data_IF_486048721458
#
_entry.id   IF_486048721458
#
_cell.length_a   1.000
_cell.length_b   1.000
_cell.length_c   1.000
_cell.angle_alpha   90.00
_cell.angle_beta   90.00
_cell.angle_gamma   90.00
#
_symmetry.space_group_name_H-M   'P 1'
#
loop_
_entity.id
_entity.type
_entity.pdbx_description
1 polymer ?
#
# COMPACT_ATOMS: atom_id res chain seq x y z
N UNK A 1 42.11 -27.22 -16.68
CA UNK A 1 40.63 -27.63 -16.70
C UNK A 1 40.09 -27.72 -15.41
N UNK A 2 39.79 -28.51 -14.94
CA UNK A 2 39.12 -29.28 -13.84
C UNK A 2 39.34 -28.51 -12.34
N UNK A 3 40.61 -27.87 -12.20
CA UNK A 3 40.62 -27.41 -10.83
C UNK A 3 40.31 -25.78 -11.12
N UNK A 4 40.32 -25.07 -11.88
CA UNK A 4 39.80 -24.11 -12.13
C UNK A 4 38.17 -23.99 -12.16
N UNK A 5 37.80 -25.01 -13.01
CA UNK A 5 36.40 -25.25 -12.96
C UNK A 5 35.67 -25.50 -11.18
N UNK A 6 36.41 -26.43 -10.88
CA UNK A 6 35.89 -26.59 -9.22
C UNK A 6 36.51 -25.31 -8.44
N UNK A 7 37.40 -24.60 -8.65
CA UNK A 7 37.49 -22.73 -7.72
C UNK A 7 36.15 -22.47 -8.14
N UNK A 8 36.03 -22.26 -9.46
CA UNK A 8 35.13 -21.42 -9.85
C UNK A 8 33.62 -21.71 -9.28
N UNK A 9 33.08 -23.26 -9.24
CA UNK A 9 32.20 -23.79 -9.00
C UNK A 9 31.76 -23.43 -7.04
N UNK A 10 32.83 -23.38 -6.29
CA UNK A 10 33.00 -23.53 -4.99
C UNK A 10 33.77 -22.65 -4.16
N UNK A 11 34.53 -21.52 -4.53
CA UNK A 11 35.62 -20.88 -4.33
C UNK A 11 34.84 -20.19 -3.63
N UNK A 12 35.67 -19.19 -2.70
CA UNK A 12 35.63 -17.70 -2.02
C UNK A 12 36.25 -16.72 -2.25
N UNK A 13 36.08 -15.57 -2.79
CA UNK A 13 37.13 -14.27 -3.10
C UNK A 13 37.27 -13.41 -1.27
N UNK A 14 36.55 -13.68 -0.41
CA UNK A 14 36.40 -13.61 0.93
C UNK A 14 37.54 -13.69 2.00
N UNK A 15 38.27 -13.07 1.82
CA UNK A 15 38.97 -12.96 3.55
C UNK A 15 38.69 -14.51 4.38
N UNK A 16 38.99 -14.43 5.73
CA UNK A 16 38.69 -15.47 6.70
C UNK A 16 38.20 -14.53 8.05
N UNK A 17 37.79 -13.14 7.99
CA UNK A 17 37.37 -12.64 8.89
C UNK A 17 36.29 -13.10 9.48
N UNK A 18 35.33 -13.08 10.79
CA UNK A 18 34.50 -13.84 10.85
C UNK A 18 33.44 -12.93 10.97
N UNK A 19 33.77 -11.54 11.46
CA UNK A 19 32.53 -10.18 11.30
C UNK A 19 32.00 -10.08 9.85
N UNK A 20 32.70 -9.74 9.02
CA UNK A 20 32.31 -9.77 7.27
C UNK A 20 31.81 -10.92 7.02
N UNK A 21 32.27 -12.30 7.32
CA UNK A 21 31.35 -13.61 6.82
C UNK A 21 30.26 -13.80 7.70
N UNK A 22 30.22 -13.18 8.48
CA UNK A 22 28.48 -13.58 9.44
C UNK A 22 27.78 -12.12 8.59
N UNK A 23 28.67 -11.34 8.33
CA UNK A 23 27.28 -9.92 7.22
C UNK A 23 27.24 -10.90 5.86
N UNK A 24 28.37 -11.18 5.32
CA UNK A 24 28.61 -12.14 4.03
C UNK A 24 26.77 -12.75 4.64
N UNK A 25 26.97 -13.65 5.15
CA UNK A 25 26.02 -14.93 5.78
C UNK A 25 24.42 -14.31 5.54
N UNK A 26 24.65 -13.25 6.20
CA UNK A 26 23.24 -12.22 6.75
C UNK A 26 22.44 -12.24 4.92
N UNK A 27 23.74 -11.25 4.67
CA UNK A 27 23.47 -10.78 2.72
C UNK A 27 22.64 -12.33 1.95
N UNK A 28 23.29 -12.88 2.30
CA UNK A 28 23.25 -14.64 0.98
C UNK A 28 21.73 -15.11 1.80
N UNK A 29 21.39 -15.25 2.78
CA UNK A 29 20.22 -15.52 3.62
C UNK A 29 18.76 -14.93 3.26
N UNK A 30 19.28 -12.78 3.03
CA UNK A 30 17.94 -12.39 3.01
C UNK A 30 18.01 -12.63 1.26
N UNK A 31 19.29 -12.21 0.44
CA UNK A 31 18.71 -11.97 -0.91
C UNK A 31 18.35 -13.39 -1.15
N UNK A 32 18.87 -14.69 -0.71
CA UNK A 32 18.46 -15.68 -1.82
C UNK A 32 17.18 -16.36 -1.12
N UNK A 33 16.64 -15.77 0.24
CA UNK A 33 15.56 -16.04 0.85
C UNK A 33 14.31 -15.76 0.45
N UNK A 34 14.68 -14.00 0.08
CA UNK A 34 13.68 -13.42 -0.52
C UNK A 34 13.14 -13.62 -1.87
N UNK A 35 14.02 -14.01 -3.00
CA UNK A 35 13.91 -14.40 -4.01
C UNK A 35 12.78 -15.54 -4.34
N UNK A 36 13.30 -16.41 -3.56
CA UNK A 36 12.84 -18.07 -3.33
C UNK A 36 11.79 -17.93 -2.93
N UNK A 37 10.85 -16.95 -1.86
CA UNK A 37 10.00 -16.53 -1.25
C UNK A 37 9.24 -15.64 -1.88
N UNK A 38 9.78 -15.14 -2.80
CA UNK A 38 8.49 -13.87 -3.25
C UNK A 38 8.58 -13.81 -4.73
N UNK A 39 9.49 -14.01 -5.08
CA UNK A 39 9.34 -14.58 -7.09
C UNK A 39 9.43 -15.81 -7.09
N UNK A 40 9.82 -17.07 -6.37
CA UNK A 40 10.15 -18.39 -7.15
C UNK A 40 9.40 -19.10 -6.42
N UNK A 41 8.55 -19.11 -5.45
CA UNK A 41 7.54 -19.82 -5.00
C UNK A 41 6.16 -19.65 -5.12
N UNK A 42 5.57 -17.89 -5.32
CA UNK A 42 4.30 -17.83 -5.85
C UNK A 42 4.26 -18.69 -7.61
N UNK A 43 5.19 -18.92 -8.01
CA UNK A 43 4.90 -19.85 -9.13
C UNK A 43 5.05 -21.43 -9.44
N UNK A 44 5.04 -21.46 -7.76
CA UNK A 44 5.20 -23.41 -7.67
C UNK A 44 4.09 -23.71 -7.59
N UNK A 45 2.46 -23.44 -7.98
CA UNK A 45 1.51 -23.92 -7.58
C UNK A 45 1.16 -25.40 -8.51
N UNK A 46 2.17 -25.56 -9.37
CA UNK A 46 2.09 -26.48 -10.32
C UNK A 46 3.62 -27.16 -10.19
N UNK A 47 4.05 -28.53 -11.01
CA UNK A 47 5.36 -28.62 -11.52
C UNK A 47 5.69 -27.78 -12.66
N UNK A 48 4.84 -27.43 -13.00
CA UNK A 48 4.47 -26.25 -14.58
C UNK A 48 4.34 -24.51 -13.77
N UNK A 49 5.36 -23.76 -15.51
CA UNK A 49 5.24 -22.29 -14.56
C UNK A 49 3.90 -21.78 -14.85
N UNK A 50 3.12 -20.84 -14.37
CA UNK A 50 1.90 -20.51 -14.24
C UNK A 50 1.45 -19.87 -16.23
N UNK A 51 0.33 -20.12 -16.72
CA UNK A 51 0.01 -19.31 -17.83
C UNK A 51 0.70 -18.03 -18.40
N UNK A 52 0.16 -17.31 -17.39
CA UNK A 52 0.68 -16.02 -17.63
C UNK A 52 2.12 -15.55 -17.83
N UNK A 53 2.83 -16.31 -17.05
CA UNK A 53 4.47 -16.29 -17.50
C UNK A 53 4.75 -16.87 -18.25
N UNK A 54 4.52 -17.95 -19.04
CA UNK A 54 4.30 -18.85 -20.52
C UNK A 54 4.61 -17.44 -21.36
N UNK A 55 3.47 -16.62 -21.79
CA UNK A 55 3.18 -15.68 -22.45
C UNK A 55 4.13 -14.36 -22.46
N UNK A 56 4.74 -14.36 -20.74
CA UNK A 56 5.69 -13.26 -20.94
C UNK A 56 7.30 -13.66 -21.58
N UNK A 57 7.28 -15.20 -21.26
CA UNK A 57 8.78 -15.44 -21.86
C UNK A 57 8.45 -15.57 -23.51
N UNK A 58 7.10 -16.34 -24.00
CA UNK A 58 7.02 -16.29 -25.85
C UNK A 58 7.26 -14.37 -25.74
N UNK A 59 6.75 -13.42 -25.44
CA UNK A 59 6.94 -12.05 -25.82
C UNK A 59 8.59 -11.84 -26.31
N UNK A 60 9.51 -12.30 -25.29
CA UNK A 60 10.34 -11.86 -24.95
C UNK A 60 11.59 -12.99 -26.24
N UNK A 61 10.67 -13.66 -27.01
CA UNK A 61 11.26 -14.50 -27.85
C UNK A 61 11.85 -15.68 -27.75
N UNK A 62 11.80 -16.31 -26.64
CA UNK A 62 12.02 -17.90 -25.99
C UNK A 62 11.31 -18.64 -26.30
N UNK A 63 10.74 -18.99 -27.76
CA UNK A 63 9.67 -19.67 -28.62
C UNK A 63 10.25 -21.46 -28.72
N UNK A 64 11.57 -21.36 -28.68
CA UNK A 64 12.22 -22.86 -28.67
C UNK A 64 12.84 -23.31 -27.59
N UNK A 65 12.72 -24.45 -26.96
CA UNK A 65 11.79 -25.55 -26.90
C UNK A 65 10.48 -25.42 -26.93
N UNK A 66 9.72 -24.70 -25.56
CA UNK A 66 8.58 -23.74 -25.83
C UNK A 66 9.50 -23.12 -25.03
N UNK A 67 8.36 -21.93 -24.98
CA UNK A 67 7.98 -20.83 -23.79
C UNK A 67 7.33 -21.59 -22.53
N UNK A 68 6.45 -22.45 -22.39
CA UNK A 68 6.52 -23.18 -20.82
C UNK A 68 7.46 -24.26 -20.64
N UNK A 69 8.46 -24.49 -21.34
CA UNK A 69 10.02 -24.68 -20.81
C UNK A 69 10.78 -23.94 -20.33
N UNK A 70 10.61 -23.11 -20.82
CA UNK A 70 11.53 -21.88 -20.23
C UNK A 70 11.32 -20.97 -18.82
N UNK A 71 9.64 -20.46 -19.65
CA UNK A 71 9.30 -20.03 -18.07
C UNK A 71 9.20 -21.26 -16.65
N UNK A 72 8.94 -22.54 -16.91
CA UNK A 72 9.09 -23.70 -15.77
C UNK A 72 10.64 -23.46 -15.37
N UNK A 73 11.91 -23.46 -16.17
CA UNK A 73 13.07 -23.65 -15.68
C UNK A 73 13.30 -21.97 -15.09
N UNK A 74 12.50 -20.69 -15.53
CA UNK A 74 12.95 -20.01 -14.74
C UNK A 74 12.77 -20.23 -13.48
N UNK A 75 10.91 -20.61 -13.02
CA UNK A 75 10.45 -20.33 -11.84
C UNK A 75 11.15 -21.42 -11.16
N UNK A 76 11.36 -22.87 -11.61
CA UNK A 76 12.30 -23.29 -10.71
C UNK A 76 13.46 -22.92 -10.41
N UNK A 77 14.34 -22.34 -10.83
CA UNK A 77 15.82 -21.62 -11.31
C UNK A 77 15.54 -20.03 -9.88
N UNK A 78 14.40 -19.48 -9.89
CA UNK A 78 14.12 -18.64 -9.16
C UNK A 78 13.71 -19.36 -7.25
N UNK A 79 13.09 -19.94 -7.43
CA UNK A 79 12.78 -21.01 -5.72
C UNK A 79 14.80 -21.51 -5.52
N UNK A 80 14.65 -22.54 -6.62
CA UNK A 80 16.02 -23.31 -5.85
C UNK A 80 17.54 -22.87 -5.89
N UNK A 81 17.56 -22.16 -6.83
CA UNK A 81 18.45 -20.73 -6.85
C UNK A 81 18.62 -20.22 -5.62
N UNK A 82 17.35 -19.55 -5.10
CA UNK A 82 17.61 -18.61 -4.14
C UNK A 82 17.90 -19.35 -3.00
N UNK A 83 17.27 -20.30 -2.86
CA UNK A 83 17.57 -21.58 -1.59
C UNK A 83 19.19 -22.01 -1.41
N UNK A 84 19.30 -22.24 -2.71
CA UNK A 84 20.70 -22.57 -2.45
C UNK A 84 21.97 -21.25 -2.68
N UNK A 85 21.68 -20.04 -3.17
CA UNK A 85 22.52 -19.04 -2.55
C UNK A 85 22.37 -18.67 -0.90
N UNK A 86 20.96 -18.73 -0.48
CA UNK A 86 21.01 -18.89 0.81
C UNK A 86 22.32 -19.84 1.95
N UNK A 87 21.81 -20.75 1.76
CA UNK A 87 22.61 -22.13 2.23
C UNK A 87 24.31 -21.83 1.75
N UNK A 88 24.42 -21.30 0.80
CA UNK A 88 25.75 -21.66 0.24
C UNK A 88 26.57 -22.81 -0.55
N UNK A 89 25.51 -23.31 -1.86
CA UNK A 89 25.23 -24.53 -2.31
C UNK A 89 25.85 -24.10 -3.54
N UNK A 90 26.30 -24.38 -4.54
CA UNK A 90 27.22 -24.51 -5.56
C UNK A 90 26.84 -22.21 -5.79
N UNK A 91 27.53 -22.28 -5.59
CA UNK A 91 26.93 -20.43 -4.77
C UNK A 91 27.11 -19.43 -6.14
N UNK A 92 28.53 -19.69 -7.29
CA UNK A 92 28.59 -19.03 -8.35
C UNK A 92 27.54 -19.61 -9.00
N UNK A 93 27.10 -21.09 -9.35
CA UNK A 93 26.52 -21.06 -10.49
C UNK A 93 25.26 -20.31 -10.38
N UNK A 94 24.68 -20.98 -8.96
CA UNK A 94 23.23 -19.96 -8.88
C UNK A 94 23.60 -18.76 -8.80
N UNK A 95 24.48 -18.09 -8.33
CA UNK A 95 24.50 -16.48 -8.88
C UNK A 95 24.37 -16.01 -10.08
N UNK A 96 25.16 -17.03 -11.09
CA UNK A 96 25.46 -16.39 -12.67
C UNK A 96 24.13 -17.17 -13.36
N UNK A 97 22.92 -17.57 -12.75
CA UNK A 97 21.57 -18.29 -13.20
C UNK A 97 21.26 -17.13 -13.12
N UNK A 98 21.15 -16.73 -11.72
CA UNK A 98 19.86 -15.59 -10.94
C UNK A 98 19.79 -13.88 -11.56
N UNK A 99 21.78 -14.26 -11.70
CA UNK A 99 22.21 -12.63 -12.37
C UNK A 99 21.17 -12.73 -13.82
N UNK A 100 21.80 -13.71 -14.39
CA UNK A 100 21.24 -13.91 -16.10
C UNK A 100 19.80 -13.89 -16.12
N UNK A 101 19.18 -14.35 -15.32
CA UNK A 101 17.17 -13.85 -15.04
C UNK A 101 17.24 -12.54 -14.92
N UNK A 102 17.63 -12.05 -14.15
CA UNK A 102 16.90 -10.81 -13.65
C UNK A 102 17.95 -9.74 -14.45
N UNK A 103 19.47 -9.96 -15.11
CA UNK A 103 19.95 -9.44 -16.33
C UNK A 103 18.32 -9.34 -17.55
N UNK A 104 17.93 -10.44 -18.12
CA UNK A 104 17.17 -10.42 -18.86
C UNK A 104 15.33 -9.55 -18.24
N UNK A 105 15.04 -9.40 -17.25
CA UNK A 105 14.19 -9.00 -16.75
C UNK A 105 14.17 -7.33 -16.29
N UNK A 106 15.30 -7.06 -16.10
CA UNK A 106 15.74 -5.47 -15.79
C UNK A 106 16.02 -4.84 -17.20
N UNK A 107 16.35 -5.61 -18.25
CA UNK A 107 17.46 -5.20 -19.48
C UNK A 107 16.71 -5.30 -20.80
N UNK A 108 16.04 -6.38 -20.96
CA UNK A 108 15.42 -7.02 -22.16
C UNK A 108 13.64 -7.04 -22.20
N UNK A 109 13.30 -7.24 -20.88
CA UNK A 109 11.90 -7.59 -20.76
C UNK A 109 11.01 -5.85 -20.68
N UNK A 110 11.67 -5.15 -20.45
CA UNK A 110 11.19 -3.55 -19.40
C UNK A 110 11.18 -3.03 -20.94
N UNK A 111 9.84 -2.17 -21.25
CA UNK A 111 9.81 -1.91 -22.48
C UNK A 111 10.53 -0.54 -22.36
N UNK A 112 11.61 0.02 -21.87
CA UNK A 112 12.06 1.18 -21.62
C UNK A 112 13.46 0.59 -20.27
N UNK A 113 14.39 -0.01 -20.67
CA UNK A 113 15.55 -0.40 -19.77
C UNK A 113 16.25 0.87 -19.41
N UNK A 114 16.10 1.64 -18.06
CA UNK A 114 17.26 2.59 -17.73
C UNK A 114 18.38 2.04 -17.30
N UNK A 115 19.75 2.08 -17.72
CA UNK A 115 20.26 1.49 -17.45
C UNK A 115 21.12 1.55 -16.03
N UNK A 116 21.16 2.60 -15.41
CA UNK A 116 21.57 2.40 -13.91
C UNK A 116 20.52 2.92 -12.84
N UNK A 117 19.47 3.93 -12.74
CA UNK A 117 18.93 4.45 -11.86
C UNK A 117 17.41 4.01 -11.75
N UNK A 118 16.84 3.48 -12.99
CA UNK A 118 15.21 3.46 -13.15
C UNK A 118 14.71 2.22 -12.47
N UNK A 119 15.31 1.04 -11.98
CA UNK A 119 14.69 -0.08 -11.73
C UNK A 119 15.21 -0.66 -10.39
N UNK A 120 14.98 0.10 -9.55
CA UNK A 120 15.00 -0.09 -7.73
C UNK A 120 15.57 -1.39 -7.40
N UNK A 121 14.43 -2.63 -7.76
CA UNK A 121 14.40 -3.25 -7.44
C UNK A 121 15.40 -4.65 -8.17
N UNK A 122 14.60 -4.78 -9.48
CA UNK A 122 15.64 -6.01 -10.16
C UNK A 122 16.78 -5.60 -10.43
N UNK A 123 17.09 -4.63 -10.80
CA UNK A 123 18.78 -4.59 -10.90
C UNK A 123 19.63 -4.60 -9.51
N UNK A 124 18.77 -4.04 -8.72
CA UNK A 124 19.66 -4.25 -7.49
C UNK A 124 19.84 -5.91 -7.54
N UNK A 125 18.80 -6.46 -7.51
CA UNK A 125 19.09 -8.06 -7.38
C UNK A 125 19.98 -8.46 -8.51
N UNK A 126 20.10 -8.08 -9.65
CA UNK A 126 20.96 -8.05 -10.65
C UNK A 126 22.48 -8.01 -10.07
N UNK A 127 22.77 -6.70 -9.55
CA UNK A 127 24.04 -6.45 -9.06
C UNK A 127 24.52 -7.26 -7.77
N UNK A 128 23.31 -7.29 -6.68
CA UNK A 128 23.58 -8.20 -5.87
C UNK A 128 24.01 -9.67 -5.91
N UNK A 129 23.50 -10.69 -7.20
CA UNK A 129 23.86 -11.29 -7.57
C UNK A 129 25.17 -11.48 -7.84
N UNK A 130 25.47 -10.43 -9.26
CA UNK A 130 26.83 -10.21 -9.21
C UNK A 130 27.88 -10.52 -8.35
N UNK A 131 27.57 -9.36 -7.31
CA UNK A 131 28.47 -9.22 -6.21
C UNK A 131 28.28 -10.74 -5.51
N UNK A 132 27.60 -11.87 -5.54
CA UNK A 132 27.41 -12.88 -4.82
C UNK A 132 28.21 -14.20 -5.77
N UNK A 133 28.20 -13.31 -7.17
CA UNK A 133 29.15 -14.68 -8.57
C UNK A 133 30.43 -14.26 -7.71
N UNK A 134 31.01 -13.18 -7.45
CA UNK A 134 32.43 -12.52 -7.55
C UNK A 134 33.13 -12.70 -6.19
N UNK A 135 31.93 -12.91 -5.16
CA UNK A 135 32.82 -12.79 -4.07
C UNK A 135 32.26 -14.66 -2.93
N UNK A 136 31.53 -15.24 -3.84
CA UNK A 136 31.39 -16.58 -3.89
C UNK A 136 30.51 -17.05 -2.43
N UNK A 137 30.83 -17.80 -1.95
CA UNK A 137 29.75 -18.96 -1.12
C UNK A 137 29.97 -18.20 0.63
N UNK A 138 31.90 -17.50 0.18
CA UNK A 138 32.29 -17.34 1.91
C UNK A 138 32.16 -18.72 3.02
N UNK A 139 32.62 -17.91 4.30
CA UNK A 139 33.01 -18.93 5.27
C UNK A 139 31.82 -20.11 5.90
N UNK A 140 30.33 -19.65 5.79
CA UNK A 140 28.84 -19.81 6.56
C UNK A 140 28.59 -20.36 5.01
N UNK A 141 29.39 -21.07 4.26
CA UNK A 141 28.52 -22.06 3.09
C UNK A 141 28.65 -23.72 3.10
N UNK A 142 27.53 -24.51 2.40
CA UNK A 142 27.91 -25.66 2.11
C UNK A 142 28.62 -25.96 1.19
N UNK A 143 29.45 -25.14 0.10
CA UNK A 143 30.47 -25.11 -0.71
C UNK A 143 31.76 -25.14 -0.16
N UNK A 144 32.14 -24.64 0.78
CA UNK A 144 33.41 -24.48 1.75
C UNK A 144 33.17 -26.10 2.82
N UNK A 145 31.87 -26.66 2.75
CA UNK A 145 32.04 -27.90 3.82
C UNK A 145 32.20 -28.84 3.04
N UNK A 146 31.68 -28.99 1.57
CA UNK A 146 32.20 -30.12 0.82
C UNK A 146 33.49 -30.24 0.01
N UNK A 147 34.39 -28.67 -0.15
CA UNK A 147 35.54 -28.58 -0.25
C UNK A 147 36.63 -28.91 0.87
N UNK A 148 36.15 -29.02 1.84
CA UNK A 148 36.82 -28.91 2.93
C UNK A 148 38.32 -28.09 3.11
N UNK A 149 38.69 -27.37 2.47
CA UNK A 149 39.58 -26.66 2.33
C UNK A 149 39.85 -24.81 2.97
N UNK A 150 41.32 -24.49 3.16
CA UNK A 150 41.21 -23.17 3.62
C UNK A 150 40.93 -22.19 2.55
N UNK A 151 40.95 -20.66 2.72
CA UNK A 151 40.13 -20.05 1.49
C UNK A 151 41.34 -19.65 1.00
N UNK A 152 41.24 -19.84 -0.49
CA UNK A 152 42.63 -19.51 -1.49
C UNK A 152 42.11 -18.21 -1.97
N UNK A 153 43.04 -16.62 -1.86
CA UNK A 153 42.64 -16.12 -2.62
C UNK A 153 42.82 -15.87 -3.98
N UNK A 154 41.68 -15.44 -4.53
CA UNK A 154 42.12 -15.07 -6.13
C UNK A 154 43.20 -14.53 -6.50
N UNK A 155 44.23 -14.60 -7.67
CA UNK A 155 44.96 -13.64 -8.20
C UNK A 155 44.16 -12.26 -8.59
N UNK A 156 45.31 -11.26 -8.46
CA UNK A 156 44.86 -9.64 -8.08
C UNK A 156 44.08 -9.16 -9.63
N UNK A 157 44.45 -9.94 -10.60
CA UNK A 157 43.94 -9.31 -11.86
C UNK A 157 42.54 -9.57 -12.08
N UNK A 158 41.28 -10.65 -11.10
CA UNK A 158 39.92 -10.80 -10.83
C UNK A 158 39.96 -8.74 -10.17
N UNK A 159 40.79 -8.73 -9.44
CA UNK A 159 40.26 -7.58 -8.85
C UNK A 159 40.40 -5.77 -9.51
N UNK A 160 41.73 -6.14 -10.70
CA UNK A 160 41.54 -5.19 -11.57
C UNK A 160 39.64 -4.60 -11.95
N UNK A 161 39.68 -5.94 -13.00
CA UNK A 161 38.48 -6.20 -13.81
C UNK A 161 37.23 -5.63 -13.00
N UNK A 162 36.93 -5.90 -11.71
CA UNK A 162 36.06 -5.04 -10.79
C UNK A 162 35.90 -4.35 -10.09
N UNK A 163 37.41 -3.29 -10.45
CA UNK A 163 37.64 -2.09 -9.88
C UNK A 163 37.61 -1.04 -11.27
N UNK A 164 38.24 -1.81 -12.34
CA UNK A 164 37.69 -0.79 -13.57
C UNK A 164 35.88 -1.07 -13.90
N UNK A 165 35.25 -1.81 -13.49
CA UNK A 165 33.84 -1.89 -13.94
C UNK A 165 33.31 -1.00 -12.73
N UNK A 166 33.88 -0.91 -11.16
CA UNK A 166 33.41 0.10 -10.36
C UNK A 166 33.73 2.00 -10.48
N UNK A 167 34.94 1.62 -11.81
CA UNK A 167 35.11 2.77 -11.93
C UNK A 167 34.25 3.85 -13.30
N UNK A 168 34.02 2.77 -14.41
CA UNK A 168 32.74 3.04 -15.40
C UNK A 168 31.64 3.29 -14.57
N UNK A 169 31.42 3.03 -13.18
CA UNK A 169 29.98 3.37 -12.68
C UNK A 169 30.30 4.83 -12.38
N UNK A 170 31.67 5.24 -12.14
CA UNK A 170 31.32 6.46 -11.43
C UNK A 170 31.72 7.68 -12.58
N UNK A 171 31.49 7.03 -13.89
CA UNK A 171 31.78 8.25 -15.19
C UNK A 171 30.32 8.86 -15.50
N UNK A 172 29.28 8.18 -14.97
CA UNK A 172 27.41 7.98 -15.66
C UNK A 172 27.03 9.35 -14.82
N UNK A 173 27.97 10.22 -13.26
CA UNK A 173 27.52 11.55 -13.04
C UNK A 173 27.17 12.12 -14.66
N UNK A 174 26.22 12.68 -14.44
CA UNK A 174 25.24 13.45 -15.70
C UNK A 174 24.83 12.66 -16.89
N UNK A 175 23.84 12.72 -16.96
CA UNK A 175 22.73 14.01 -16.98
C UNK A 175 21.61 12.62 -16.34
N UNK A 176 21.06 13.26 -15.29
CA UNK A 176 19.73 12.65 -14.73
C UNK A 176 18.66 13.23 -16.24
N UNK A 177 17.80 13.20 -16.80
CA UNK A 177 17.09 14.09 -17.61
C UNK A 177 16.28 14.91 -16.34
N UNK A 178 16.96 16.11 -16.66
CA UNK A 178 16.47 17.48 -15.70
C UNK A 178 14.88 16.81 -15.38
N UNK A 179 14.06 16.93 -14.04
CA UNK A 179 13.20 17.11 -14.01
C UNK A 179 12.43 17.67 -15.14
N UNK A 180 11.33 17.35 -15.54
CA UNK A 180 10.81 18.47 -17.03
C UNK A 180 9.67 19.23 -15.97
N UNK A 181 10.60 20.35 -15.46
CA UNK A 181 10.22 21.54 -14.76
C UNK A 181 9.35 22.55 -16.14
N UNK A 182 7.85 22.49 -15.27
CA UNK A 182 7.13 24.07 -15.85
C UNK A 182 7.96 25.38 -16.30
N UNK A 183 7.84 25.69 -17.05
CA UNK A 183 9.09 26.93 -17.48
C UNK A 183 8.63 28.36 -16.88
N UNK A 184 7.15 28.10 -16.23
CA UNK A 184 6.85 29.68 -15.41
C UNK A 184 6.03 30.06 -16.48
N UNK A 185 6.01 30.27 -17.83
CA UNK A 185 5.51 30.70 -18.89
C UNK A 185 4.23 30.37 -19.17
N UNK A 186 3.17 30.81 -18.70
CA UNK A 186 1.75 30.38 -19.11
C UNK A 186 1.28 30.51 -20.32
N UNK A 187 0.75 29.86 -20.79
CA UNK A 187 -0.22 30.07 -22.43
C UNK A 187 -1.24 29.53 -22.11
N UNK A 188 -2.45 30.22 -22.77
CA UNK A 188 -3.78 29.47 -22.51
C UNK A 188 -4.36 29.13 -23.83
N UNK A 189 -4.76 27.72 -24.27
CA UNK A 189 -5.28 27.02 -24.70
C UNK A 189 -6.90 26.79 -24.98
N UNK A 190 -7.62 27.15 -25.73
CA UNK A 190 -9.03 26.51 -26.04
C UNK A 190 -9.35 24.90 -27.03
N UNK A 191 -9.53 24.80 -26.18
CA UNK A 191 -9.79 23.16 -26.95
C UNK A 191 -11.14 23.29 -27.80
N UNK A 192 -11.78 23.04 -28.70
CA UNK A 192 -13.27 22.40 -29.28
C UNK A 192 -13.41 21.07 -29.31
N UNK A 193 -13.97 20.17 -28.15
CA UNK A 193 -14.54 19.42 -28.20
C UNK A 193 -16.19 19.32 -27.62
N UNK A 194 -17.03 18.58 -27.88
CA UNK A 194 -18.16 18.13 -28.00
C UNK A 194 -19.26 16.48 -27.46
N UNK A 195 -19.89 16.84 -27.21
CA UNK A 195 -20.91 15.03 -27.09
C UNK A 195 -19.88 14.42 -26.56
N UNK A 196 -19.06 14.88 -25.25
CA UNK A 196 -18.84 13.71 -24.30
C UNK A 196 -19.86 13.73 -22.97
N UNK A 197 -19.76 13.30 -22.15
CA UNK A 197 -20.31 13.29 -20.68
C UNK A 197 -19.92 12.46 -20.29
N UNK A 198 -18.14 12.15 -20.49
CA UNK A 198 -17.46 11.32 -19.67
C UNK A 198 -16.00 11.92 -19.39
N UNK A 199 -15.21 12.41 -18.02
CA UNK A 199 -13.89 12.39 -17.70
C UNK A 199 -13.14 11.24 -17.88
N UNK A 200 -11.72 11.07 -18.77
CA UNK A 200 -10.85 10.70 -18.13
C UNK A 200 -9.59 11.37 -18.15
N UNK A 201 -8.83 11.67 -16.55
CA UNK A 201 -8.00 12.89 -16.55
C UNK A 201 -6.36 12.05 -15.87
N UNK A 202 -5.74 11.68 -16.61
CA UNK A 202 -4.14 10.90 -16.47
C UNK A 202 -2.81 11.78 -16.65
N UNK A 203 -2.17 11.57 -15.43
CA UNK A 203 -1.05 11.78 -14.77
C UNK A 203 -0.61 13.18 -14.99
N UNK A 204 -1.53 14.35 -15.07
CA UNK A 204 -1.69 15.65 -15.06
C UNK A 204 -1.11 15.99 -13.31
N UNK A 205 -0.74 16.80 -12.96
CA UNK A 205 -0.23 17.76 -12.21
C UNK A 205 -0.91 19.21 -12.07
N UNK A 206 -2.01 19.59 -11.20
CA UNK A 206 -2.09 21.00 -11.25
C UNK A 206 -3.83 21.11 -11.10
N UNK A 207 -4.58 22.05 -11.27
CA UNK A 207 -5.83 22.18 -10.71
C UNK A 207 -6.75 21.86 -11.76
N UNK A 208 -7.70 21.70 -11.80
CA UNK A 208 -9.20 21.03 -12.91
C UNK A 208 -10.50 21.73 -12.29
N UNK A 209 -10.67 22.09 -12.67
CA UNK A 209 -12.52 22.40 -12.40
C UNK A 209 -13.41 22.34 -13.84
N UNK A 210 -14.58 21.87 -13.03
CA UNK A 210 -15.31 21.37 -14.13
C UNK A 210 -16.69 22.12 -14.10
N UNK A 211 -17.57 22.65 -14.53
CA UNK A 211 -18.87 22.94 -14.43
C UNK A 211 -19.69 22.78 -15.08
N UNK A 212 -20.94 21.80 -14.94
CA UNK A 212 -22.29 21.54 -15.41
C UNK A 212 -22.79 22.04 -16.14
N UNK A 213 -24.34 22.04 -16.67
CA UNK A 213 -25.27 23.05 -16.79
C UNK A 213 -25.00 23.83 -17.85
N UNK A 214 -23.39 23.87 -18.55
CA UNK A 214 -23.38 25.18 -19.54
C UNK A 214 -22.94 24.35 -20.83
N UNK A 215 -22.58 25.32 -21.96
CA UNK A 215 -22.41 24.90 -22.81
C UNK A 215 -21.07 24.59 -22.94
N UNK A 216 -20.25 23.81 -24.07
CA UNK A 216 -19.37 22.59 -24.21
C UNK A 216 -18.09 24.46 -23.99
N UNK A 217 -16.96 23.93 -23.37
CA UNK A 217 -16.16 25.09 -23.40
C UNK A 217 -14.86 24.26 -22.78
N UNK A 218 -13.79 23.94 -23.36
CA UNK A 218 -12.08 23.30 -22.62
C UNK A 218 -10.89 24.98 -23.05
N UNK A 219 -10.63 25.25 -21.53
CA UNK A 219 -9.79 26.20 -21.67
C UNK A 219 -8.30 25.72 -21.09
N UNK A 220 -7.65 25.44 -21.30
CA UNK A 220 -6.15 24.82 -20.24
C UNK A 220 -5.16 26.05 -20.47
N UNK A 221 -4.99 26.47 -19.25
CA UNK A 221 -3.99 27.64 -19.06
C UNK A 221 -2.71 26.24 -18.55
N UNK A 222 -1.27 26.51 -19.03
CA UNK A 222 0.01 25.42 -18.78
C UNK A 222 0.92 26.11 -19.18
N UNK A 223 2.23 25.78 -18.31
CA UNK A 223 3.53 25.89 -19.11
C UNK A 223 3.95 25.79 -20.85
N UNK A 224 4.47 26.56 -21.52
CA UNK A 224 4.86 26.84 -22.94
C UNK A 224 5.38 25.69 -23.24
N UNK A 225 6.25 25.26 -22.72
CA UNK A 225 7.24 23.71 -22.52
C UNK A 225 6.28 22.66 -22.54
N UNK A 226 5.30 22.29 -21.70
CA UNK A 226 4.75 21.39 -21.58
C UNK A 226 3.24 21.47 -22.60
N UNK A 227 3.25 22.59 -22.80
CA UNK A 227 1.81 22.47 -23.90
C UNK A 227 2.30 22.18 -25.23
N UNK A 228 3.57 21.20 -25.51
CA UNK A 228 3.06 20.40 -26.90
C UNK A 228 3.31 19.08 -26.35
N UNK A 229 3.10 18.98 -25.37
CA UNK A 229 2.99 17.15 -24.62
C UNK A 229 1.43 17.12 -24.25
N UNK A 230 0.40 18.38 -23.79
CA UNK A 230 -0.71 17.80 -23.47
C UNK A 230 -1.86 17.34 -25.01
N UNK A 231 -1.79 16.27 -24.61
CA UNK A 231 -3.09 15.51 -25.40
C UNK A 231 -3.79 15.01 -24.96
N UNK A 232 -5.35 15.78 -25.92
CA UNK A 232 -6.67 15.30 -25.48
C UNK A 232 -7.34 14.79 -26.69
N UNK A 233 -8.13 13.97 -26.36
CA UNK A 233 -8.52 12.86 -27.63
C UNK A 233 -9.99 12.16 -26.86
N UNK A 234 -11.24 12.53 -27.96
CA UNK A 234 -12.70 12.35 -27.53
C UNK A 234 -12.56 10.37 -27.84
N UNK A 235 -13.58 9.66 -27.63
CA UNK A 235 -14.18 8.39 -27.99
C UNK A 235 -14.55 7.85 -27.05
N UNK A 236 -16.19 7.48 -28.21
CA UNK A 236 -17.06 6.41 -27.06
C UNK A 236 -17.98 7.99 -26.07
N UNK A 237 -17.74 9.07 -26.17
CA UNK A 237 -18.65 9.65 -24.97
C UNK A 237 -17.52 10.37 -23.78
N UNK A 238 -16.27 10.02 -24.15
CA UNK A 238 -15.37 10.11 -23.33
C UNK A 238 -14.13 10.79 -23.71
N UNK A 239 -13.76 11.90 -22.59
CA UNK A 239 -13.37 13.14 -22.75
C UNK A 239 -11.30 12.95 -22.18
N UNK A 240 -10.91 12.31 -22.77
CA UNK A 240 -9.27 11.81 -22.31
C UNK A 240 -8.76 13.17 -22.64
N UNK A 241 -7.60 13.34 -21.10
CA UNK A 241 -6.53 14.24 -21.07
C UNK A 241 -5.24 13.90 -20.52
N UNK A 242 -4.31 13.90 -21.13
CA UNK A 242 -2.92 13.20 -20.56
C UNK A 242 -1.68 13.81 -21.15
N UNK A 243 -0.38 14.02 -20.51
CA UNK A 243 0.52 14.47 -20.88
C UNK A 243 1.44 12.91 -21.83
N UNK A 244 1.54 13.50 -23.10
CA UNK A 244 2.11 12.47 -24.09
C UNK A 244 3.65 11.96 -23.73
N UNK A 245 3.52 10.91 -23.51
CA UNK A 245 4.80 10.03 -23.14
C UNK A 245 5.01 9.78 -21.58
N UNK A 246 3.98 10.60 -20.44
CA UNK A 246 4.32 10.88 -19.25
C UNK A 246 2.91 9.63 -18.94
N UNK A 247 2.93 8.52 -19.98
CA UNK A 247 2.08 7.38 -19.48
C UNK A 247 2.58 6.59 -18.33
N UNK A 248 1.86 5.79 -17.29
CA UNK A 248 2.08 5.33 -16.18
C UNK A 248 3.25 6.38 -15.06
N UNK A 249 3.16 7.62 -15.08
CA UNK A 249 3.81 8.72 -14.10
C UNK A 249 5.99 8.41 -15.43
N UNK A 250 5.79 8.01 -16.43
CA UNK A 250 6.93 8.09 -16.90
C UNK A 250 8.37 8.68 -17.11
N UNK A 251 7.63 10.39 -16.84
CA UNK A 251 8.19 11.08 -16.41
C UNK A 251 8.15 12.13 -15.57
N UNK A 252 9.25 12.25 -14.86
CA UNK A 252 9.69 13.32 -13.75
C UNK A 252 8.71 14.49 -14.01
N UNK A 253 8.07 15.10 -13.54
CA UNK A 253 7.52 16.36 -14.23
C UNK A 253 6.91 17.45 -13.68
N UNK A 254 7.49 18.39 -12.36
CA UNK A 254 8.04 19.63 -11.76
C UNK A 254 7.29 20.65 -11.73
N UNK A 255 6.89 21.74 -10.64
CA UNK A 255 6.96 22.48 -10.95
C UNK A 255 5.43 23.23 -12.15
N UNK A 256 4.89 22.52 -12.03
CA UNK A 256 3.68 22.30 -13.17
C UNK A 256 2.35 23.87 -12.81
N UNK A 257 2.48 24.37 -13.92
CA UNK A 257 1.18 25.31 -13.88
C UNK A 257 -0.13 25.05 -14.43
N UNK A 258 -0.30 24.15 -14.30
CA UNK A 258 -1.62 23.19 -14.78
C UNK A 258 -2.65 24.01 -14.73
N UNK A 259 -3.78 24.34 -15.25
CA UNK A 259 -5.06 24.83 -14.98
C UNK A 259 -6.11 24.38 -16.47
N UNK A 260 -7.02 23.44 -15.95
CA UNK A 260 -7.59 23.21 -16.99
C UNK A 260 -9.48 23.44 -16.11
N UNK A 261 -9.99 24.71 -17.43
CA UNK A 261 -11.30 24.53 -16.95
C UNK A 261 -12.59 24.00 -17.97
N UNK A 262 -13.23 22.97 -17.31
CA UNK A 262 -13.98 22.36 -18.62
C UNK A 262 -15.77 23.24 -18.07
N UNK A 263 -16.74 23.25 -19.10
CA UNK A 263 -17.54 23.43 -18.93
C UNK A 263 -18.25 22.39 -19.83
N UNK A 264 -19.70 21.75 -19.75
CA UNK A 264 -20.32 20.86 -20.24
C UNK A 264 -22.10 20.97 -19.90
N UNK A 265 -22.94 19.93 -20.64
CA UNK A 265 -24.24 20.42 -20.16
C UNK A 265 -24.40 19.15 -18.99
N UNK A 266 -23.99 18.26 -19.64
CA UNK A 266 -23.93 17.00 -18.55
C UNK A 266 -22.79 16.21 -18.14
N UNK A 267 -22.65 15.35 -17.09
CA UNK A 267 -21.22 15.10 -16.65
C UNK A 267 -22.09 13.69 -15.74
N UNK A 268 -21.45 12.33 -16.41
CA UNK A 268 -21.80 10.69 -15.88
C UNK A 268 -21.07 10.03 -15.15
N UNK A 269 -19.85 10.47 -15.84
CA UNK A 269 -18.50 9.08 -15.11
C UNK A 269 -17.34 10.67 -15.11
N UNK A 270 -16.81 10.23 -13.98
CA UNK A 270 -15.04 11.02 -14.32
C UNK A 270 -14.09 9.82 -13.40
N UNK A 271 -13.11 9.57 -14.63
CA UNK A 271 -12.07 8.87 -14.01
C UNK A 271 -10.24 9.80 -13.75
N UNK A 272 -10.43 9.92 -12.65
CA UNK A 272 -9.21 10.97 -12.18
C UNK A 272 -8.33 9.84 -11.74
N UNK A 273 -7.20 9.91 -12.24
CA UNK A 273 -5.99 9.30 -12.10
C UNK A 273 -4.29 10.14 -12.39
N UNK A 274 -4.66 10.87 -12.16
CA UNK A 274 -3.84 11.76 -11.81
C UNK A 274 -3.13 12.58 -10.33
N UNK A 275 -2.62 13.36 -10.21
CA UNK A 275 -1.90 14.23 -9.07
C UNK A 275 -2.86 15.45 -8.78
N UNK A 276 -3.41 16.33 -10.03
CA UNK A 276 -4.29 16.96 -9.90
C UNK A 276 -5.12 17.27 -8.85
N UNK A 277 -5.85 17.88 -8.39
CA UNK A 277 -6.80 18.82 -7.54
C UNK A 277 -8.24 18.81 -8.69
N UNK A 278 -9.15 18.09 -8.13
CA UNK A 278 -10.21 18.26 -9.23
C UNK A 278 -11.81 18.70 -8.16
N UNK A 279 -12.30 19.73 -9.04
CA UNK A 279 -13.43 20.38 -8.22
C UNK A 279 -14.44 20.49 -9.63
N UNK A 280 -15.51 19.94 -8.93
CA UNK A 280 -16.45 19.60 -10.02
C UNK A 280 -17.63 20.39 -9.11
N UNK A 281 -18.25 21.15 -10.02
CA UNK A 281 -19.34 21.76 -9.72
C UNK A 281 -20.72 21.80 -10.64
N UNK A 282 -21.89 22.08 -9.69
CA UNK A 282 -23.14 21.90 -10.64
C UNK A 282 -23.36 20.39 -11.12
N UNK A 283 -23.16 19.51 -10.23
CA UNK A 283 -23.55 18.24 -10.66
C UNK A 283 -24.58 17.87 -10.53
N UNK A 284 -25.55 17.43 -11.63
CA UNK A 284 -27.83 17.28 -12.12
C UNK A 284 -27.41 16.29 -12.59
N UNK A 285 -28.29 15.45 -12.54
CA UNK A 285 -29.04 14.60 -13.19
C UNK A 285 -29.40 12.82 -12.35
N UNK A 286 -29.53 12.15 -12.80
CA UNK A 286 -30.10 10.92 -12.36
C UNK A 286 -28.34 10.20 -11.66
N UNK A 287 -27.36 9.88 -12.90
CA UNK A 287 -26.33 9.17 -12.11
C UNK A 287 -25.27 9.79 -12.11
N UNK A 288 -24.35 9.73 -11.45
CA UNK A 288 -23.12 10.36 -11.64
C UNK A 288 -22.28 9.24 -10.67
N UNK A 289 -21.08 9.13 -11.23
CA UNK A 289 -19.81 8.20 -10.77
C UNK A 289 -18.54 8.71 -10.92
N UNK A 290 -17.97 9.00 -9.81
CA UNK A 290 -16.60 9.51 -9.73
C UNK A 290 -15.03 8.02 -9.39
N UNK A 291 -14.71 7.88 -9.81
CA UNK A 291 -12.99 6.66 -9.71
C UNK A 291 -12.37 7.62 -9.47
N UNK A 292 -11.63 7.97 -8.48
CA UNK A 292 -10.07 8.57 -8.00
C UNK A 292 -9.21 7.45 -7.67
N UNK A 293 -8.54 7.05 -8.62
CA UNK A 293 -7.12 6.55 -8.53
C UNK A 293 -5.53 7.36 -8.03
N UNK A 294 -5.77 8.84 -8.26
CA UNK A 294 -4.98 9.43 -7.95
C UNK A 294 -4.62 10.23 -6.77
N UNK A 295 -3.96 11.05 -6.87
CA UNK A 295 -3.36 11.11 -5.50
C UNK A 295 -3.83 12.71 -5.10
N UNK A 296 -4.41 13.64 -6.13
CA UNK A 296 -5.15 14.85 -5.84
C UNK A 296 -6.28 14.84 -5.31
N UNK A 297 -7.10 15.60 -4.47
CA UNK A 297 -7.71 16.14 -3.56
C UNK A 297 -9.25 16.12 -4.84
N UNK A 298 -10.32 15.76 -4.37
CA UNK A 298 -11.58 15.75 -5.28
C UNK A 298 -12.73 16.21 -4.55
N UNK A 299 -13.49 18.13 -5.20
CA UNK A 299 -14.44 18.48 -4.37
C UNK A 299 -15.50 18.21 -5.28
N UNK A 300 -17.21 17.63 -4.86
CA UNK A 300 -18.21 18.06 -5.22
C UNK A 300 -19.40 18.47 -4.93
N UNK A 301 -19.55 19.18 -5.96
CA UNK A 301 -20.84 20.04 -5.60
C UNK A 301 -22.10 19.95 -6.69
N UNK A 302 -23.25 19.99 -6.24
CA UNK A 302 -24.27 19.72 -6.69
C UNK A 302 -25.70 19.14 -6.47
N UNK A 303 -26.86 18.40 -7.27
CA UNK A 303 -27.50 17.60 -6.96
C UNK A 303 -27.87 16.73 -7.34
N UNK A 304 -27.78 15.17 -7.41
CA UNK A 304 -27.92 14.35 -8.06
C UNK A 304 -29.26 12.62 -7.43
N UNK A 305 -29.33 11.74 -8.38
CA UNK A 305 -30.32 10.81 -7.63
C UNK A 305 -29.35 10.01 -7.32
N UNK A 306 -28.57 9.40 -8.13
CA UNK A 306 -27.13 8.63 -7.51
C UNK A 306 -25.76 8.86 -7.85
N UNK A 307 -25.34 8.71 -6.34
CA UNK A 307 -23.85 9.06 -6.67
C UNK A 307 -23.06 7.84 -6.39
N UNK A 308 -22.24 7.09 -6.70
CA UNK A 308 -21.41 5.89 -6.89
C UNK A 308 -19.76 7.08 -7.07
N UNK A 309 -18.99 6.58 -5.39
CA UNK A 309 -17.86 6.77 -5.25
C UNK A 309 -17.03 5.76 -5.62
N UNK A 310 -15.99 5.60 -6.39
CA UNK A 310 -14.92 4.65 -5.99
C UNK A 310 -13.36 5.61 -5.41
N UNK A 311 -12.68 5.17 -4.73
CA UNK A 311 -11.45 5.82 -4.45
C UNK A 311 -10.72 5.09 -3.58
N UNK A 312 -9.55 4.72 -5.03
CA UNK A 312 -8.57 3.59 -4.36
C UNK A 312 -6.85 4.39 -4.27
N UNK A 313 -7.10 5.91 -4.61
CA UNK A 313 -6.22 7.21 -4.29
C UNK A 313 -5.51 7.08 -2.80
N UNK A 314 -4.57 8.33 -2.59
CA UNK A 314 -4.25 8.62 -1.63
C UNK A 314 -4.91 10.34 -1.40
N UNK A 315 -5.79 10.61 -2.59
CA UNK A 315 -6.55 12.32 -2.16
C UNK A 315 -7.89 11.76 -1.34
N UNK A 316 -8.12 13.23 -0.46
CA UNK A 316 -9.49 13.21 0.18
C UNK A 316 -10.44 13.24 -0.68
N UNK A 317 -11.35 12.88 -0.84
CA UNK A 317 -12.52 13.30 -1.52
C UNK A 317 -13.56 13.67 -0.87
N UNK A 318 -14.26 15.14 -0.87
CA UNK A 318 -15.40 16.04 -0.25
C UNK A 318 -16.19 16.11 -1.46
N UNK A 319 -17.84 15.48 -1.07
CA UNK A 319 -19.13 15.98 -1.54
C UNK A 319 -20.04 15.92 -0.56
N UNK A 320 -18.94 17.04 0.33
CA UNK A 320 -20.54 17.91 1.35
C UNK A 320 -21.22 18.40 0.74
N UNK A 321 -20.73 19.55 -0.05
CA UNK A 321 -21.36 20.53 -1.29
C UNK A 321 -22.22 19.83 -2.11
N UNK A 322 -22.50 18.26 -2.36
CA UNK A 322 -23.51 17.40 -3.37
C UNK A 322 -24.03 16.91 -2.28
N UNK A 323 -25.40 17.26 -2.82
CA UNK A 323 -26.86 16.52 -2.02
C UNK A 323 -27.56 15.02 -3.25
N UNK A 324 -27.17 14.40 -2.62
CA UNK A 324 -27.74 12.45 -3.19
C UNK A 324 -28.95 12.11 -2.76
N UNK A 325 -29.21 11.58 -3.30
CA UNK A 325 -30.56 10.67 -2.66
C UNK A 325 -30.27 9.50 -2.50
N UNK A 326 -29.42 8.56 -3.08
CA UNK A 326 -28.42 7.45 -2.77
C UNK A 326 -27.11 7.64 -3.06
N UNK A 327 -26.52 6.98 -1.92
CA UNK A 327 -25.23 7.12 -2.11
C UNK A 327 -24.36 5.46 -2.25
N UNK A 328 -23.38 5.06 -2.41
CA UNK A 328 -22.68 4.44 -2.63
C UNK A 328 -21.07 4.26 -2.89
N UNK A 329 -20.50 4.10 -2.10
CA UNK A 329 -19.41 4.03 -1.70
C UNK A 329 -18.26 2.86 -1.73
N UNK A 330 -16.88 2.78 -2.58
CA UNK A 330 -16.42 2.19 -2.57
C UNK A 330 -14.76 2.39 -2.48
N UNK A 331 -13.85 1.95 -1.29
CA UNK A 331 -12.63 2.65 -0.88
C UNK A 331 -11.79 1.37 -0.57
N UNK A 332 -10.47 1.95 -1.42
CA UNK A 332 -9.55 1.01 -1.32
C UNK A 332 -8.01 2.10 -0.52
N UNK A 333 -8.36 3.25 -0.56
CA UNK A 333 -7.19 4.08 -0.71
C UNK A 333 -7.23 4.65 0.43
N UNK A 334 -6.18 5.22 0.93
CA UNK A 334 -5.51 6.22 1.79
C UNK A 334 -6.37 7.44 2.55
N UNK A 335 -6.86 8.48 1.35
CA UNK A 335 -7.56 9.41 1.36
C UNK A 335 -8.79 9.03 2.56
N UNK A 336 -9.43 10.11 3.00
CA UNK A 336 -10.66 10.09 3.55
C UNK A 336 -11.92 10.60 3.05
N UNK A 337 -13.00 9.86 2.95
CA UNK A 337 -13.69 10.30 2.16
C UNK A 337 -15.29 11.38 2.78
N UNK A 338 -15.34 12.66 2.26
CA UNK A 338 -16.43 13.40 3.08
C UNK A 338 -17.94 13.44 2.52
N UNK A 339 -18.91 12.70 3.02
CA UNK A 339 -20.18 13.51 2.60
C UNK A 339 -21.28 14.02 3.47
N UNK A 340 -21.92 13.99 3.13
CA UNK A 340 -23.31 14.87 3.61
C UNK A 340 -24.68 14.00 3.65
N UNK A 341 -25.58 13.58 3.77
CA UNK A 341 -26.89 12.51 3.72
C UNK A 341 -27.59 12.44 5.43
N UNK A 342 -28.78 12.57 4.87
CA UNK A 342 -29.69 12.43 6.19
C UNK A 342 -30.47 11.19 5.49
N UNK A 343 -29.98 10.44 4.98
CA UNK A 343 -30.46 9.18 4.14
C UNK A 343 -29.52 8.03 4.48
N UNK A 344 -29.76 6.53 4.68
CA UNK A 344 -29.15 5.45 4.59
C UNK A 344 -28.26 5.38 3.30
N UNK A 345 -27.11 4.88 3.29
CA UNK A 345 -25.83 4.90 2.36
C UNK A 345 -25.51 3.63 2.57
N UNK A 346 -24.72 3.14 1.42
CA UNK A 346 -23.93 2.17 1.22
C UNK A 346 -22.20 2.56 1.41
N UNK A 347 -21.28 2.03 1.92
CA UNK A 347 -19.84 2.06 2.31
C UNK A 347 -19.39 0.95 2.28
N UNK A 348 -18.90 0.26 1.56
CA UNK A 348 -17.68 -0.76 1.50
C UNK A 348 -16.21 -0.58 0.93
N UNK A 349 -15.46 -1.48 1.50
CA UNK A 349 -14.09 -1.10 1.29
C UNK A 349 -12.97 -2.21 2.28
N UNK A 350 -11.60 -1.29 2.09
CA UNK A 350 -10.45 -1.60 2.78
C UNK A 350 -9.59 -0.21 2.70
N UNK A 351 -8.62 -0.27 3.48
CA UNK A 351 -7.49 0.94 3.21
C UNK A 351 -7.59 1.48 4.88
N UNK A 352 -6.80 2.57 5.05
CA UNK A 352 -6.48 3.54 6.50
C UNK A 352 -7.13 4.74 6.74
N UNK A 353 -8.20 5.83 5.27
CA UNK A 353 -8.66 6.81 5.15
C UNK A 353 -9.95 6.03 6.13
N UNK A 354 -11.08 7.01 6.57
CA UNK A 354 -12.02 7.19 7.03
C UNK A 354 -13.47 7.83 5.92
N UNK A 355 -14.56 7.12 6.45
CA UNK A 355 -15.71 7.71 5.66
C UNK A 355 -16.18 8.12 6.56
N UNK A 356 -16.44 9.79 6.26
CA UNK A 356 -17.37 10.51 7.64
C UNK A 356 -18.55 10.93 6.99
N UNK A 357 -19.82 10.89 7.43
CA UNK A 357 -20.72 11.34 7.04
C UNK A 357 -21.14 12.74 8.20
N UNK A 358 -21.74 13.83 7.11
CA UNK A 358 -21.50 15.16 8.27
C UNK A 358 -23.52 14.95 8.45
N UNK A 359 -23.96 14.26 7.89
CA UNK A 359 -25.28 14.19 7.96
C UNK A 359 -25.81 13.30 9.25
N UNK A 360 -27.20 13.16 9.30
CA UNK A 360 -27.87 12.27 10.07
C UNK A 360 -28.21 11.07 9.86
N UNK A 361 -27.97 10.49 8.22
CA UNK A 361 -27.87 9.32 7.32
C UNK A 361 -27.23 8.17 8.21
N UNK A 362 -28.11 6.93 8.56
CA UNK A 362 -26.89 5.96 9.09
C UNK A 362 -26.36 4.79 7.53
N UNK A 363 -25.36 4.25 7.85
CA UNK A 363 -24.95 3.26 6.92
C UNK A 363 -25.52 1.92 7.11
N UNK A 364 -26.03 1.18 5.56
CA UNK A 364 -26.72 -0.16 5.87
C UNK A 364 -25.76 -0.96 6.30
N UNK A 365 -26.78 -2.00 6.57
CA UNK A 365 -26.38 -3.28 7.74
C UNK A 365 -25.01 -4.00 6.55
N UNK A 366 -24.83 -3.95 5.31
CA UNK A 366 -23.87 -4.55 4.53
C UNK A 366 -22.25 -4.07 4.82
N UNK A 367 -22.42 -2.30 5.24
CA UNK A 367 -21.76 -1.06 4.72
C UNK A 367 -20.10 -1.89 5.94
N UNK A 368 -19.30 -1.80 5.71
CA UNK A 368 -17.72 -2.62 6.26
C UNK A 368 -16.69 -2.63 5.48
N UNK A 369 -15.78 -1.88 6.69
CA UNK A 369 -14.49 -1.36 5.82
C UNK A 369 -13.45 -2.78 6.79
N UNK A 370 -12.47 -3.16 5.68
CA UNK A 370 -11.74 -4.25 6.47
C UNK A 370 -10.80 -3.70 5.83
N UNK A 371 -10.35 -2.72 6.99
CA UNK A 371 -9.06 -2.19 7.09
C UNK A 371 -8.65 -0.90 8.68
N UNK A 372 -7.81 -0.63 8.39
CA UNK A 372 -7.43 0.68 9.79
C UNK A 372 -8.71 2.02 9.63
N UNK A 373 -9.58 2.07 8.55
CA UNK A 373 -10.78 2.98 8.18
C UNK A 373 -11.58 2.60 9.16
N UNK A 374 -12.81 3.78 9.27
CA UNK A 374 -13.61 4.14 10.06
C UNK A 374 -14.52 4.43 9.26
N UNK A 375 -16.22 4.13 9.47
CA UNK A 375 -17.53 5.12 8.88
C UNK A 375 -17.82 5.33 9.85
N UNK A 376 -17.84 6.87 10.07
CA UNK A 376 -18.41 7.88 10.94
C UNK A 376 -19.64 8.37 10.85
N UNK A 377 -20.44 8.55 11.90
CA UNK A 377 -21.45 9.50 11.17
C UNK A 377 -22.17 9.88 12.81
N UNK A 378 -23.22 10.98 12.67
CA UNK A 378 -23.23 11.95 14.13
C UNK A 378 -24.05 11.50 14.94
N UNK A 379 -25.07 10.04 14.78
CA UNK A 379 -25.65 9.13 15.71
C UNK A 379 -24.90 7.84 15.62
N UNK A 380 -23.58 7.75 15.37
CA UNK A 380 -23.04 6.59 16.06
C UNK A 380 -23.02 6.33 17.35
N UNK A 381 -23.67 5.32 17.79
CA UNK A 381 -23.74 5.04 19.35
C UNK A 381 -22.54 5.01 19.61
N UNK A 382 -21.96 6.11 20.25
CA UNK A 382 -20.35 5.61 21.54
C UNK A 382 -20.94 3.99 21.93
N UNK A 383 -19.71 3.35 21.80
CA UNK A 383 -19.75 2.15 22.21
C UNK A 383 -19.59 2.56 23.92
N UNK A 384 -20.77 1.77 24.68
CA UNK A 384 -20.98 2.04 26.05
C UNK A 384 -19.57 2.07 26.88
N UNK A 385 -18.48 2.89 27.50
CA UNK A 385 -17.05 2.90 27.73
C UNK A 385 -17.63 2.18 29.47
N UNK A 386 -16.97 0.99 29.51
CA UNK A 386 -17.29 0.17 30.83
C UNK A 386 -16.09 0.48 31.61
N UNK A 387 -16.27 1.48 32.23
CA UNK A 387 -15.19 1.65 33.70
C UNK A 387 -15.10 1.23 34.53
N UNK A 388 -13.99 0.71 34.98
CA UNK A 388 -13.71 0.06 36.44
C UNK A 388 -12.91 0.88 37.65
N UNK A 389 -13.66 0.25 38.75
CA UNK A 389 -13.14 0.76 39.86
C UNK A 389 -12.43 0.02 40.98
N UNK A 390 -11.51 0.36 41.52
CA UNK A 390 -10.91 -0.42 42.63
C UNK A 390 -11.38 -0.10 44.00
N UNK A 391 -11.79 -1.22 44.35
CA UNK A 391 -12.33 -0.38 46.37
C UNK A 391 -12.11 -1.59 47.20
N UNK A 392 -11.42 -1.27 48.11
CA UNK A 392 -10.77 -1.74 49.25
C UNK A 392 -12.21 -1.82 50.38
N UNK A 393 -12.81 -3.24 49.79
CA UNK A 393 -13.53 -3.64 51.46
C UNK A 393 -13.07 -4.20 52.60
N UNK A 394 -13.32 -4.09 53.96
CA UNK A 394 -13.53 -4.97 55.00
C UNK A 394 -14.61 -5.59 54.98
N UNK A 395 -13.67 -7.21 54.46
CA UNK A 395 -14.81 -8.15 54.87
C UNK A 395 -14.67 -8.73 56.41
N UNK A 396 -15.55 -9.20 57.44
CA UNK A 396 -14.95 -9.67 58.84
C UNK A 396 -15.18 -11.20 58.62
N UNK A 397 -14.14 -11.63 57.54
CA UNK A 397 -13.81 -12.90 58.62
C UNK A 397 -13.18 -12.65 60.15
N UNK A 398 -13.36 -14.10 60.66
CA UNK A 398 -12.82 -13.98 62.33
C UNK A 398 -11.10 -13.73 61.96
N UNK A 399 -10.93 -13.66 60.82
CA UNK A 399 -8.88 -13.11 60.49
C UNK A 399 -9.03 -11.41 60.81
N UNK A 400 -9.87 -11.24 60.56
CA UNK A 400 -9.70 -9.35 59.92
C UNK A 400 -9.20 -9.09 58.94
N UNK A 401 -9.00 -9.83 57.90
CA UNK A 401 -7.92 -9.39 56.71
C UNK A 401 -8.82 -8.35 55.46
N UNK A 402 -8.13 -7.74 54.61
CA UNK A 402 -8.43 -6.44 53.64
C UNK A 402 -8.59 -8.02 52.99
N UNK A 403 -10.14 -7.05 52.04
CA UNK A 403 -10.02 -7.77 50.30
C UNK A 403 -10.71 -6.44 49.71
N UNK A 404 -9.27 -6.60 48.11
CA UNK A 404 -9.42 -5.70 47.30
C UNK A 404 -10.47 -6.26 46.45
N UNK A 405 -11.29 -5.33 46.16
CA UNK A 405 -12.40 -5.88 45.13
C UNK A 405 -12.55 -4.79 43.74
N UNK A 406 -12.26 -5.62 42.70
CA UNK A 406 -12.71 -4.73 41.29
C UNK A 406 -14.44 -4.65 41.14
N UNK A 407 -14.98 -3.35 41.04
CA UNK A 407 -16.24 -2.91 40.67
C UNK A 407 -16.40 -2.71 39.03
N UNK A 408 -17.70 -3.46 38.28
CA UNK A 408 -17.09 -3.42 37.01
C UNK A 408 -19.01 -2.69 36.67
N UNK A 409 -18.45 -1.46 36.28
CA UNK A 409 -20.19 -0.39 36.30
C UNK A 409 -20.50 -0.29 34.95
N UNK A 410 -22.04 0.00 34.43
CA UNK A 410 -22.76 0.42 33.34
C UNK A 410 -22.81 2.23 33.95
N UNK A 411 -22.70 3.00 32.68
CA UNK A 411 -22.73 4.56 33.40
C UNK A 411 -23.57 5.27 32.61
N UNK A 412 -25.15 5.28 33.84
CA UNK A 412 -25.18 6.61 33.94
C UNK A 412 -26.32 6.56 35.14
N UNK A 413 -25.67 7.84 36.46
CA UNK A 413 -26.32 7.91 37.79
C UNK A 413 -25.46 8.77 38.75
N UNK A 414 -26.32 9.36 39.63
CA UNK A 414 -24.78 10.35 40.56
C UNK A 414 -24.99 9.19 41.89
N UNK A 415 -23.77 8.94 41.93
CA UNK A 415 -23.13 7.68 43.48
C UNK A 415 -22.13 7.99 44.04
N UNK A 416 -21.87 8.46 45.10
CA UNK A 416 -20.50 8.22 45.62
C UNK A 416 -19.98 7.90 46.52
N UNK A 417 -19.20 7.02 47.20
CA UNK A 417 -18.46 6.37 48.57
C UNK A 417 -18.08 6.85 49.20
N UNK A 418 -18.51 7.58 50.56
CA UNK A 418 -17.49 8.36 51.34
C UNK A 418 -17.42 6.52 53.22
N UNK A 419 -16.31 6.25 53.12
CA UNK A 419 -16.14 5.36 54.28
C UNK A 419 -15.65 6.17 55.46
N UNK A 420 -16.14 6.09 56.59
CA UNK A 420 -16.12 6.06 57.64
C UNK A 420 -15.46 4.83 58.59
N UNK A 421 -14.46 5.03 59.27
CA UNK A 421 -14.35 3.76 60.61
C UNK A 421 -15.36 3.52 61.06
N UNK A 422 -16.54 2.39 61.48
CA UNK A 422 -17.35 1.75 62.13
C UNK A 422 -18.63 2.50 61.78
N UNK A 423 -18.89 2.33 60.11
CA UNK A 423 -20.26 2.38 60.06
C UNK A 423 -20.90 1.47 58.58
N UNK A 424 -21.80 0.78 58.85
CA UNK A 424 -22.66 -0.63 58.00
C UNK A 424 -22.69 0.76 56.70
N UNK A 425 -22.31 -0.12 55.70
CA UNK A 425 -22.71 0.93 54.24
C UNK A 425 -24.00 0.27 53.76
N UNK A 426 -25.10 0.91 53.70
CA UNK A 426 -26.40 0.58 53.16
C UNK A 426 -26.61 1.81 51.65
N UNK A 427 -25.89 0.82 50.83
CA UNK A 427 -26.18 1.07 48.97
C UNK A 427 -26.55 -0.13 47.94
N UNK A 428 -27.87 0.46 47.36
CA UNK A 428 -28.21 -0.43 46.53
C UNK A 428 -27.43 -1.01 45.16
N UNK A 429 -26.82 -1.67 44.78
CA UNK A 429 -25.86 -1.60 43.67
C UNK A 429 -27.17 -1.79 42.49
N UNK A 430 -26.81 -1.59 40.93
CA UNK A 430 -27.50 -1.72 40.04
C UNK A 430 -27.50 -3.14 39.40
N UNK A 431 -29.01 -3.68 39.55
CA UNK A 431 -28.77 -5.35 38.83
C UNK A 431 -28.33 -5.41 37.08
N UNK A 432 -27.31 -6.55 37.55
CA UNK A 432 -25.97 -6.54 36.32
C UNK A 432 -24.25 -6.23 37.06
N UNK A 433 -24.93 -5.71 38.75
CA UNK A 433 -23.68 -5.50 38.72
C UNK A 433 -22.47 -6.99 39.56
N UNK A 434 -21.51 -7.43 38.38
CA UNK A 434 -21.15 -8.63 39.34
C UNK A 434 -19.48 -8.11 40.46
N UNK A 435 -19.80 -9.21 41.69
CA UNK A 435 -18.81 -8.98 42.04
C UNK A 435 -17.46 -9.92 42.34
N UNK A 436 -16.37 -9.28 42.00
CA UNK A 436 -15.02 -10.72 41.96
C UNK A 436 -14.40 -10.80 43.14
N UNK A 437 -14.32 -11.62 43.51
CA UNK A 437 -12.63 -11.70 44.32
C UNK A 437 -11.71 -12.68 43.59
N UNK A 438 -10.32 -12.20 43.38
CA UNK A 438 -9.22 -12.83 42.75
C UNK A 438 -9.49 -12.76 41.50
N UNK A 439 -10.52 -12.17 40.35
CA UNK A 439 -10.44 -12.27 39.38
C UNK A 439 -11.56 -13.41 39.08
N UNK A 440 -12.00 -14.04 40.16
CA UNK A 440 -13.43 -14.93 39.61
C UNK A 440 -14.83 -14.07 40.18
N UNK A 441 -15.83 -14.56 39.33
CA UNK A 441 -17.29 -13.59 39.81
C UNK A 441 -17.79 -14.66 40.70
N UNK A 442 -17.50 -14.29 42.08
CA UNK A 442 -18.35 -14.94 43.46
C UNK A 442 -20.01 -14.81 43.37
N UNK A 443 -20.92 -13.29 42.77
CA UNK A 443 -21.96 -13.52 42.95
C UNK A 443 -22.28 -12.07 41.27
N UNK A 444 -23.58 -12.24 41.35
CA UNK A 444 -24.00 -11.14 40.04
C UNK A 444 -25.43 -10.94 40.54
N UNK A 445 -25.46 -9.44 41.26
CA UNK A 445 -26.64 -8.57 41.36
C UNK A 445 -27.79 -8.67 40.65
N UNK A 446 -28.98 -9.29 40.90
CA UNK A 446 -30.25 -9.47 39.67
C UNK A 446 -31.49 -8.39 40.34
N UNK A 447 -32.13 -8.11 39.40
CA UNK A 447 -33.46 -6.79 40.09
C UNK A 447 -34.48 -7.67 40.95
N UNK A 448 -34.22 -8.80 41.67
CA UNK A 448 -34.84 -9.69 42.73
C UNK A 448 -34.10 -9.61 44.02
N UNK A 449 -32.63 -9.28 44.02
CA UNK A 449 -31.77 -9.01 45.00
C UNK A 449 -31.21 -7.88 45.64
N UNK A 450 -32.37 -6.99 45.34
CA UNK A 450 -32.50 -5.44 45.88
C UNK A 450 -32.46 -5.31 47.60
N UNK A 451 -32.19 -6.65 48.57
CA UNK A 451 -32.15 -6.22 49.81
C UNK A 451 -31.29 -7.23 50.47
N UNK A 452 -30.89 -6.23 51.11
CA UNK A 452 -29.90 -6.69 52.21
C UNK A 452 -28.57 -7.42 52.89
N UNK A 453 -27.35 -6.92 52.47
CA UNK A 453 -26.22 -7.47 53.42
C UNK A 453 -26.34 -7.32 54.88
N UNK A 454 -26.55 -8.32 55.61
CA UNK A 454 -26.67 -8.09 57.25
C UNK A 454 -25.46 -8.26 57.88
N UNK A 455 -24.41 -7.41 58.61
CA UNK A 455 -23.42 -8.53 59.31
C UNK A 455 -23.95 -8.14 60.42
N UNK A 456 -23.73 -9.39 61.33
CA UNK A 456 -23.69 -9.58 62.53
C UNK A 456 -22.80 -9.73 63.16
N UNK A 457 -22.08 -9.18 64.52
CA UNK A 457 -20.67 -9.49 64.89
C UNK A 457 -20.55 -10.85 65.27
#
# INVERSE_FOLDING_TARGET
MKKYFHQFLFGTALNDNKVMNTGWLLFRLHLGLSIAIHAGWPKMNTLAAPGWFNDQVAGLGFTFPSPAFWATMASWGEFVGGLCIAIGLLTRFNALQLAFQFFVISYLWYDSPEPVTGMYFQQTLFFGFLLVLFAGGGRYSLDRLITKKKIRVIPATVKFAAMTLLLFTATAAQAQRQPLTGSGKVITKTIDYKNFDKLEILDLNGNINVETGKPFTISVAIDDNLAGLLRVTESNGELKMELAGNENNRMYIENTNIRISITMPELSVVKHRSNSNLAINGITGRYFRIKNTGNGDVRLAGSIDELDITCQGNGDLNAEALSAQSIKIQKSGNGDIIIKTDKPFSAAGSGNGDIINKGEGKPDDQSKLDGNGRIQYKNQDKPTEIAYKKVKLAITNETKDWVELTIKYPVSGTYGVDIRPGMSVRESLPAGTGIYKSGKLLYMVTEETKQEFIYKN
#
